data_IF_097852408649
#
_entry.id   IF_097852408649
#
_cell.length_a   1.000
_cell.length_b   1.000
_cell.length_c   1.000
_cell.angle_alpha   90.00
_cell.angle_beta   90.00
_cell.angle_gamma   90.00
#
_symmetry.space_group_name_H-M   'P 1'
#
loop_
_entity.id
_entity.type
_entity.pdbx_description
1 polymer ?
#
# COMPACT_ATOMS: atom_id res chain seq x y z
N UNK A 1 -5.70 -5.68 19.58
CA UNK A 1 -5.19 -7.20 19.16
C UNK A 1 -3.41 -6.61 19.46
N UNK A 2 -2.82 -6.33 18.01
CA UNK A 2 -1.50 -6.28 18.16
C UNK A 2 -0.76 -4.98 19.24
N UNK A 3 -1.40 -4.11 19.35
CA UNK A 3 -1.27 -3.11 20.05
C UNK A 3 -0.76 -3.91 21.59
N UNK A 4 -1.70 -4.31 21.85
CA UNK A 4 -1.76 -5.63 23.53
C UNK A 4 -0.68 -6.44 23.45
N UNK A 5 -0.76 -7.29 22.26
CA UNK A 5 0.65 -8.27 21.82
C UNK A 5 2.23 -7.53 22.02
N UNK A 6 2.25 -6.15 21.36
CA UNK A 6 3.70 -5.96 21.28
C UNK A 6 4.13 -5.47 23.03
N UNK A 7 2.55 -4.77 23.63
CA UNK A 7 2.79 -4.44 24.98
C UNK A 7 3.47 -5.31 25.83
N UNK A 8 2.76 -6.82 25.74
CA UNK A 8 2.40 -7.81 26.57
C UNK A 8 4.23 -8.16 26.47
N UNK A 9 4.94 -8.38 24.88
CA UNK A 9 6.00 -8.69 25.18
C UNK A 9 7.07 -7.81 25.43
N UNK A 10 6.35 -6.58 25.81
CA UNK A 10 7.51 -5.21 26.66
C UNK A 10 8.48 -4.76 25.53
N UNK A 11 8.21 -5.38 23.74
CA UNK A 11 8.92 -4.16 22.79
C UNK A 11 8.24 -2.50 22.95
N UNK A 12 9.26 -1.69 22.28
CA UNK A 12 8.93 -0.60 21.83
C UNK A 12 8.63 -0.63 20.88
N UNK A 13 7.20 0.51 20.56
CA UNK A 13 6.79 0.73 19.81
C UNK A 13 7.64 0.90 18.12
N UNK A 14 8.59 1.95 18.37
CA UNK A 14 9.19 2.35 17.84
C UNK A 14 10.21 1.45 16.86
N UNK A 15 10.71 0.07 17.42
CA UNK A 15 10.87 -1.17 16.68
C UNK A 15 10.25 -2.05 16.41
N UNK A 16 9.12 -1.53 16.17
CA UNK A 16 8.01 -2.76 15.02
C UNK A 16 7.97 -1.94 14.19
N UNK A 17 7.57 -2.78 13.12
CA UNK A 17 6.94 -2.41 11.42
C UNK A 17 5.88 -2.97 11.37
N UNK A 18 5.05 -2.30 10.99
CA UNK A 18 3.86 -3.45 10.39
C UNK A 18 3.74 -3.37 8.81
N UNK A 19 3.52 -4.71 7.92
CA UNK A 19 2.98 -4.72 6.93
C UNK A 19 1.50 -4.88 7.04
N UNK A 20 0.79 -4.44 6.01
CA UNK A 20 -0.17 -5.29 4.76
C UNK A 20 0.41 -5.43 3.98
N UNK A 21 -0.70 -6.96 3.85
CA UNK A 21 -0.66 -7.49 2.67
C UNK A 21 -2.44 -7.49 2.03
N UNK A 22 -2.46 -7.88 0.95
CA UNK A 22 -3.79 -8.35 0.47
C UNK A 22 -3.49 -10.21 0.29
N UNK A 23 -4.74 -10.85 0.39
CA UNK A 23 -4.68 -12.42 0.75
C UNK A 23 -3.87 -13.00 -0.26
N UNK A 24 -4.03 -12.25 -1.78
CA UNK A 24 -3.17 -12.91 -2.92
C UNK A 24 -1.91 -12.14 -2.88
N UNK A 25 -1.32 -11.71 -2.24
CA UNK A 25 0.10 -11.15 -2.43
C UNK A 25 0.92 -12.26 -2.09
N UNK A 26 2.48 -12.35 -2.91
CA UNK A 26 3.17 -13.12 -2.22
C UNK A 26 4.69 -12.21 -2.41
N UNK A 27 5.15 -12.19 -1.40
CA UNK A 27 6.51 -11.18 -1.60
C UNK A 27 7.73 -12.02 -1.92
N UNK A 28 8.53 -11.35 -2.57
CA UNK A 28 9.97 -11.79 -2.92
C UNK A 28 10.51 -12.54 -1.62
N UNK A 29 11.53 -13.39 -1.56
CA UNK A 29 11.92 -13.95 -0.28
C UNK A 29 12.79 -12.91 0.67
N UNK A 30 13.41 -11.91 -0.12
CA UNK A 30 14.16 -10.92 0.13
C UNK A 30 13.23 -9.30 0.93
N UNK A 31 11.82 -9.32 0.77
CA UNK A 31 11.17 -8.66 0.71
C UNK A 31 11.18 -8.08 2.11
N UNK A 32 10.93 -9.04 3.35
CA UNK A 32 11.08 -8.22 4.58
C UNK A 32 12.52 -8.01 5.48
N UNK A 33 13.45 -8.61 4.77
CA UNK A 33 14.41 -8.42 4.66
C UNK A 33 15.09 -6.97 4.79
N UNK A 34 14.64 -6.58 3.12
CA UNK A 34 14.75 -5.24 2.91
C UNK A 34 14.03 -3.99 3.24
N UNK A 35 12.64 -4.36 3.57
CA UNK A 35 11.83 -3.72 4.55
C UNK A 35 13.08 -3.38 6.11
N UNK A 36 13.28 -4.30 6.96
CA UNK A 36 13.54 -4.55 7.93
C UNK A 36 15.05 -3.33 7.86
N UNK A 37 15.68 -3.49 6.77
CA UNK A 37 17.32 -2.78 6.76
C UNK A 37 17.02 -1.62 6.50
N UNK A 38 15.88 -1.10 5.27
CA UNK A 38 15.46 0.41 5.72
C UNK A 38 14.92 0.93 6.66
N UNK A 39 14.01 0.36 7.62
CA UNK A 39 14.02 0.65 8.91
C UNK A 39 14.44 0.98 9.86
N UNK A 40 15.80 0.22 9.50
CA UNK A 40 16.80 0.57 10.41
C UNK A 40 17.70 1.54 10.36
N UNK A 41 17.95 1.89 9.19
CA UNK A 41 19.00 2.67 8.49
C UNK A 41 18.14 4.29 8.36
N UNK A 42 17.20 4.42 8.35
CA UNK A 42 16.37 5.52 8.55
C UNK A 42 16.12 6.22 9.79
N UNK A 43 16.83 7.47 9.91
CA UNK A 43 16.58 7.91 11.58
C UNK A 43 14.97 8.46 11.26
N UNK A 44 14.75 9.32 10.87
CA UNK A 44 13.05 9.71 10.26
C UNK A 44 11.81 8.37 10.46
N UNK A 45 12.43 7.53 10.41
CA UNK A 45 11.26 6.00 10.02
C UNK A 45 9.80 6.12 10.18
N UNK A 46 9.80 7.00 11.72
CA UNK A 46 8.18 6.96 11.54
C UNK A 46 7.44 7.90 10.93
N UNK A 47 8.15 8.85 10.10
CA UNK A 47 7.45 9.82 9.08
C UNK A 47 7.34 9.23 7.91
N UNK A 48 7.47 8.05 7.86
CA UNK A 48 8.16 7.26 6.61
C UNK A 48 6.86 6.31 6.83
N UNK A 49 6.54 5.83 5.19
CA UNK A 49 5.95 4.39 4.19
C UNK A 49 7.28 3.22 3.85
N UNK A 50 6.98 2.60 3.68
CA UNK A 50 7.95 1.27 2.70
C UNK A 50 7.11 1.15 1.65
N UNK A 51 7.05 1.41 0.20
CA UNK A 51 5.88 1.31 -0.56
C UNK A 51 7.00 0.02 -1.35
N UNK A 52 6.22 -1.39 -1.67
CA UNK A 52 7.05 -2.47 -2.67
C UNK A 52 6.50 -1.94 -4.37
N UNK A 53 7.28 -2.60 -5.09
CA UNK A 53 7.00 -2.60 -6.35
C UNK A 53 5.75 -3.48 -6.61
N UNK A 54 4.70 -3.38 -6.90
CA UNK A 54 3.34 -4.64 -7.22
C UNK A 54 3.26 -4.88 -8.34
N UNK A 55 3.17 -6.27 -9.04
CA UNK A 55 3.82 -6.74 -10.16
C UNK A 55 2.16 -8.19 -10.29
N UNK A 56 1.48 -7.23 -11.00
CA UNK A 56 0.44 -8.19 -11.51
C UNK A 56 0.58 -9.43 -11.94
N UNK A 57 1.59 -10.81 -11.91
CA UNK A 57 1.96 -11.53 -13.05
C UNK A 57 1.70 -13.20 -12.23
N UNK A 58 1.13 -13.18 -10.79
CA UNK A 58 1.18 -14.59 -10.26
C UNK A 58 0.23 -15.26 -11.14
N UNK A 59 -0.65 -14.63 -12.16
CA UNK A 59 -1.91 -15.79 -12.82
C UNK A 59 -1.74 -15.09 -14.08
N UNK A 60 -1.38 -14.36 -14.47
CA UNK A 60 -1.53 -13.46 -15.99
C UNK A 60 -1.30 -14.24 -17.12
N UNK A 61 -0.96 -15.72 -16.99
CA UNK A 61 -0.93 -16.48 -18.52
C UNK A 61 -2.58 -16.79 -18.21
N UNK A 62 -2.95 -16.89 -17.20
CA UNK A 62 -4.54 -17.63 -17.38
C UNK A 62 -5.48 -16.78 -17.56
N UNK A 63 -5.26 -15.25 -17.22
CA UNK A 63 -6.04 -14.05 -17.44
C UNK A 63 -6.33 -14.16 -18.89
N UNK A 64 -7.74 -13.63 -18.93
CA UNK A 64 -8.20 -12.95 -20.69
C UNK A 64 -7.66 -11.89 -20.93
N UNK A 65 -7.37 -11.77 -22.16
CA UNK A 65 -6.71 -10.52 -22.70
C UNK A 65 -7.19 -9.04 -22.18
N UNK A 66 -8.05 -8.59 -21.98
CA UNK A 66 -8.35 -7.34 -21.14
C UNK A 66 -7.38 -7.42 -19.72
N UNK A 67 -7.79 -8.23 -18.97
CA UNK A 67 -7.67 -8.54 -17.75
C UNK A 67 -5.86 -8.53 -18.05
N UNK A 68 -5.16 -8.92 -18.92
CA UNK A 68 -3.92 -9.05 -19.21
C UNK A 68 -3.21 -7.56 -18.89
N UNK A 69 -4.11 -6.66 -20.50
CA UNK A 69 -3.94 -5.79 -20.48
C UNK A 69 -3.55 -4.42 -19.18
N UNK A 70 -4.63 -4.51 -18.06
CA UNK A 70 -4.74 -4.01 -16.95
C UNK A 70 -3.85 -4.33 -16.04
N UNK A 71 -3.43 -5.53 -15.68
CA UNK A 71 -2.95 -5.83 -14.94
C UNK A 71 -1.39 -5.73 -15.16
N UNK A 72 -1.23 -5.24 -16.78
CA UNK A 72 0.58 -5.03 -17.04
C UNK A 72 0.47 -3.45 -17.07
N UNK A 73 -0.75 -2.57 -17.30
CA UNK A 73 -0.31 -1.52 -17.08
C UNK A 73 -0.25 -1.05 -15.61
N UNK A 74 -0.87 -1.34 -14.70
CA UNK A 74 -1.13 -1.48 -13.53
C UNK A 74 0.67 -1.53 -13.04
N UNK A 75 1.21 -2.88 -12.98
CA UNK A 75 2.93 -3.04 -12.97
C UNK A 75 3.67 -2.25 -13.34
N UNK A 76 3.06 -1.72 -14.65
CA UNK A 76 3.90 -0.50 -15.37
C UNK A 76 4.24 0.58 -14.29
N UNK A 77 3.08 0.62 -14.26
CA UNK A 77 2.39 2.59 -13.30
C UNK A 77 3.29 1.71 -12.35
N UNK A 78 3.25 1.18 -11.70
CA UNK A 78 3.66 0.74 -9.86
C UNK A 78 5.37 0.89 -10.39
N UNK A 79 6.15 0.38 -11.15
CA UNK A 79 7.26 0.50 -11.54
C UNK A 79 7.97 1.76 -11.66
N UNK A 80 6.92 2.94 -12.61
CA UNK A 80 7.45 4.36 -12.75
C UNK A 80 7.12 5.10 -11.84
N UNK A 81 6.07 4.79 -10.78
CA UNK A 81 5.96 5.58 -9.39
C UNK A 81 7.47 4.68 -8.23
N UNK A 82 7.66 4.15 -8.50
CA UNK A 82 8.94 3.77 -7.22
C UNK A 82 9.73 4.28 -7.83
N UNK A 83 10.40 4.80 -9.39
CA UNK A 83 11.24 5.34 -10.22
C UNK A 83 11.35 6.83 -9.58
N UNK A 84 10.12 7.14 -9.01
CA UNK A 84 9.49 8.99 -8.36
C UNK A 84 9.43 8.85 -6.84
N UNK A 85 10.83 8.54 -5.99
CA UNK A 85 10.10 8.63 -4.68
C UNK A 85 9.31 10.08 -4.61
N UNK A 86 9.56 11.16 -4.80
CA UNK A 86 9.20 12.79 -4.40
C UNK A 86 7.45 12.66 -4.93
N UNK A 87 6.93 11.92 -5.79
CA UNK A 87 5.55 11.48 -6.05
C UNK A 87 4.94 10.04 -5.56
N UNK A 88 5.85 9.44 -5.18
CA UNK A 88 5.62 8.16 -4.62
C UNK A 88 4.51 7.95 -3.55
N UNK A 89 3.49 7.53 -3.60
CA UNK A 89 2.02 7.15 -2.65
C UNK A 89 2.27 6.04 -2.03
N UNK A 90 1.11 5.26 -0.76
CA UNK A 90 0.76 4.62 -0.67
C UNK A 90 0.20 3.40 -1.45
N UNK A 91 -0.06 2.45 -2.06
CA UNK A 91 -1.19 1.91 -2.71
C UNK A 91 -0.89 0.16 -2.34
N UNK A 92 -2.31 -0.32 -2.23
CA UNK A 92 -2.36 -2.02 -1.51
C UNK A 92 -1.01 -2.32 -0.46
N UNK A 93 -0.12 -2.58 -1.23
CA UNK A 93 0.31 -3.59 0.36
C UNK A 93 1.94 -2.07 0.38
N UNK A 94 2.27 -2.24 2.15
CA UNK A 94 3.01 -1.34 2.11
C UNK A 94 3.40 -1.67 3.87
N UNK A 95 4.24 -0.75 4.41
CA UNK A 95 4.67 -1.09 5.21
C UNK A 95 4.71 0.42 6.37
N UNK A 96 4.34 0.50 7.41
CA UNK A 96 4.54 1.71 8.52
C UNK A 96 4.95 1.29 10.00
N UNK A 97 5.68 2.35 10.58
CA UNK A 97 6.06 2.33 11.55
C UNK A 97 4.79 1.75 12.77
N UNK A 98 5.03 0.90 13.76
CA UNK A 98 4.03 1.23 14.79
C UNK A 98 3.36 2.04 15.83
N UNK A 99 4.56 3.06 15.64
CA UNK A 99 4.25 3.87 16.92
C UNK A 99 3.48 5.15 16.01
N UNK A 100 3.75 5.32 14.86
CA UNK A 100 3.49 6.36 13.92
C UNK A 100 1.76 5.83 14.07
N UNK A 101 1.75 4.33 13.50
CA UNK A 101 -0.08 4.10 13.14
C UNK A 101 -0.47 3.80 14.86
N UNK A 102 -0.28 3.76 15.78
CA UNK A 102 -0.79 3.93 17.42
C UNK A 102 -0.98 5.75 17.69
N UNK A 103 -0.28 5.90 16.88
CA UNK A 103 -0.70 7.68 17.31
C UNK A 103 -1.81 8.03 16.44
N UNK A 104 -1.68 8.11 15.34
CA UNK A 104 -2.86 8.31 13.97
C UNK A 104 -4.28 7.31 14.25
N UNK A 105 -4.21 6.31 15.20
CA UNK A 105 -5.45 5.71 15.27
C UNK A 105 -5.75 4.19 14.57
N UNK A 106 -4.27 3.92 13.74
CA UNK A 106 -4.99 2.70 12.72
C UNK A 106 -4.69 3.88 11.73
N UNK A 107 -5.71 2.61 10.40
CA UNK A 107 -6.39 2.84 9.27
C UNK A 107 -7.53 3.48 9.26
N UNK A 108 -7.57 4.54 8.30
CA UNK A 108 -9.52 4.40 8.56
C UNK A 108 -10.60 3.35 8.22
N UNK A 109 -11.29 3.27 8.76
CA UNK A 109 -12.12 1.84 8.61
C UNK A 109 -13.97 2.67 7.67
N UNK A 110 -13.15 4.19 7.41
CA UNK A 110 -14.18 4.73 6.55
C UNK A 110 -14.58 4.79 5.39
N UNK A 111 -13.23 4.31 5.00
CA UNK A 111 -13.12 4.24 3.40
C UNK A 111 -12.82 2.89 2.57
N UNK A 112 -12.99 3.25 1.83
CA UNK A 112 -12.46 1.44 0.97
C UNK A 112 -11.38 1.26 -0.23
N UNK A 113 -10.59 2.54 0.17
CA UNK A 113 -9.36 2.44 -0.47
C UNK A 113 -7.92 3.34 0.66
N UNK A 114 -8.00 2.58 1.70
CA UNK A 114 -7.61 2.86 3.08
C UNK A 114 -6.26 2.83 2.93
N UNK A 115 -5.48 2.21 2.17
CA UNK A 115 -4.05 2.02 1.46
C UNK A 115 -3.75 4.06 1.15
N UNK A 116 -4.36 4.00 0.07
CA UNK A 116 -3.97 5.54 -0.39
C UNK A 116 -4.18 6.79 0.55
N UNK A 117 -5.61 6.35 1.41
CA UNK A 117 -5.81 6.96 2.17
C UNK A 117 -5.36 7.42 3.67
N UNK A 118 -4.56 6.31 3.87
CA UNK A 118 -3.44 6.56 4.83
C UNK A 118 -2.24 7.28 4.48
N UNK A 119 -1.54 7.14 3.29
CA UNK A 119 -0.61 8.53 2.87
C UNK A 119 -1.03 9.77 3.00
N UNK A 120 -2.28 10.08 2.85
CA UNK A 120 -2.93 11.53 3.56
C UNK A 120 -3.02 11.69 4.77
N UNK A 121 -3.25 10.81 5.42
CA UNK A 121 -3.52 10.95 6.92
C UNK A 121 -2.23 10.97 7.59
N UNK A 122 -1.29 10.35 6.91
CA UNK A 122 0.24 10.64 7.29
C UNK A 122 0.82 11.96 7.37
N UNK A 123 0.73 11.67 5.93
CA UNK A 123 0.82 13.62 5.43
C UNK A 123 0.10 14.29 6.24
N UNK A 124 -1.13 14.97 6.36
CA UNK A 124 -1.75 15.45 7.01
C UNK A 124 -1.09 15.52 8.41
N UNK A 125 -0.90 14.61 9.19
CA UNK A 125 -0.73 14.19 10.39
C UNK A 125 0.50 14.86 10.71
N UNK A 126 1.53 14.63 10.00
CA UNK A 126 3.14 14.99 9.87
C UNK A 126 3.55 16.34 9.58
N UNK A 127 2.34 17.35 8.94
CA UNK A 127 2.10 18.47 8.75
C UNK A 127 3.38 18.24 7.54
N UNK A 128 3.07 17.77 6.74
CA UNK A 128 3.80 17.40 5.31
C UNK A 128 4.98 17.10 5.17
N UNK A 129 5.57 16.64 6.55
CA UNK A 129 6.55 16.14 6.88
C UNK A 129 6.66 14.51 6.63
N UNK A 130 6.67 13.96 5.72
CA UNK A 130 5.99 12.29 5.42
C UNK A 130 6.77 12.21 3.77
N UNK A 131 7.35 10.78 4.07
CA UNK A 131 7.66 10.40 2.89
C UNK A 131 7.61 8.56 2.65
N UNK A 132 7.85 8.85 1.16
CA UNK A 132 7.38 7.16 0.93
C UNK A 132 8.34 6.69 -0.28
N UNK A 133 8.88 5.94 0.70
CA UNK A 133 10.33 4.91 0.57
C UNK A 133 10.04 3.51 -0.53
N UNK A 134 10.68 3.75 -1.74
CA UNK A 134 10.53 2.59 -2.50
C UNK A 134 11.59 1.34 -2.12
N UNK A 135 10.62 0.42 -2.01
CA UNK A 135 11.15 -1.12 -1.33
C UNK A 135 11.13 -1.85 -2.93
N UNK A 136 12.75 -2.14 -3.04
CA UNK A 136 13.09 -2.36 -4.66
C UNK A 136 12.90 -4.06 -4.77
N UNK A 137 12.13 -4.98 -3.47
CA UNK A 137 11.50 -6.07 -3.47
C UNK A 137 10.08 -6.15 -3.93
N UNK A 138 10.04 -6.69 -5.52
CA UNK A 138 8.50 -6.63 -5.64
C UNK A 138 8.15 -7.50 -4.72
N UNK A 139 6.32 -7.53 -4.62
CA UNK A 139 5.29 -7.93 -4.16
C UNK A 139 4.24 -8.62 -5.42
N UNK A 140 4.03 -9.83 -5.82
CA UNK A 140 3.57 -10.55 -6.66
C UNK A 140 1.88 -10.75 -6.25
N UNK A 141 0.89 -10.24 -7.72
CA UNK A 141 -0.31 -10.32 -7.36
C UNK A 141 -1.19 -10.66 -8.45
N UNK A 142 -2.37 -11.18 -8.09
CA UNK A 142 -3.02 -11.93 -9.07
C UNK A 142 -3.96 -11.02 -9.88
N UNK A 143 -3.87 -10.74 -11.50
CA UNK A 143 -5.08 -10.65 -12.12
C UNK A 143 -5.82 -10.83 -11.90
N UNK A 144 -7.18 -10.45 -12.32
CA UNK A 144 -8.74 -10.72 -12.49
C UNK A 144 -9.11 -11.47 -12.94
N UNK A 145 -9.51 -12.67 -12.70
CA UNK A 145 -9.81 -14.10 -13.10
C UNK A 145 -11.16 -14.60 -12.63
N UNK A 146 -12.22 -14.84 -13.03
CA UNK A 146 -13.55 -16.00 -12.95
C UNK A 146 -13.36 -16.70 -13.33
N UNK A 147 -14.60 -17.85 -13.10
CA UNK A 147 -14.58 -19.30 -13.98
C UNK A 147 -15.25 -18.80 -15.68
N UNK A 148 -15.46 -16.98 -15.83
CA UNK A 148 -16.21 -17.35 -17.24
C UNK A 148 -15.33 -15.55 -17.40
N UNK A 149 -15.51 -15.78 -19.16
CA UNK A 149 -15.20 -14.17 -19.19
C UNK A 149 -16.00 -12.89 -19.23
N UNK A 150 -17.38 -13.10 -18.54
CA UNK A 150 -18.28 -12.42 -18.77
C UNK A 150 -18.06 -11.74 -17.01
N UNK A 151 -17.41 -13.32 -16.21
CA UNK A 151 -17.88 -12.61 -14.54
C UNK A 151 -16.70 -12.02 -14.73
N UNK A 152 -15.44 -12.43 -15.20
CA UNK A 152 -14.02 -11.52 -15.46
C UNK A 152 -14.16 -10.18 -15.61
N UNK A 153 -14.71 -10.10 -16.50
CA UNK A 153 -14.88 -8.59 -17.10
C UNK A 153 -15.61 -7.40 -16.05
N UNK A 154 -16.92 -8.48 -15.50
CA UNK A 154 -17.59 -7.95 -14.61
C UNK A 154 -17.09 -7.37 -13.17
N UNK A 155 -15.50 -8.46 -13.01
CA UNK A 155 -15.29 -8.31 -11.59
C UNK A 155 -14.33 -7.42 -11.75
N UNK A 156 -13.51 -7.16 -12.86
CA UNK A 156 -12.72 -6.16 -13.26
C UNK A 156 -13.28 -4.86 -13.70
N UNK A 157 -14.35 -4.40 -13.95
CA UNK A 157 -15.33 -3.36 -13.81
C UNK A 157 -15.15 -3.27 -12.31
N UNK A 158 -15.75 -4.00 -11.54
CA UNK A 158 -16.37 -3.47 -10.03
C UNK A 158 -14.74 -3.13 -9.54
N UNK A 159 -13.69 -3.56 -10.01
CA UNK A 159 -12.45 -3.66 -9.06
C UNK A 159 -11.44 -1.98 -9.51
N UNK A 160 -11.84 -1.95 -10.75
CA UNK A 160 -11.67 -0.56 -10.93
C UNK A 160 -12.69 0.83 -10.75
N UNK A 161 -13.46 0.32 -10.68
CA UNK A 161 -14.64 1.15 -9.65
C UNK A 161 -14.41 1.84 -8.03
N UNK A 162 -14.31 0.67 -7.25
CA UNK A 162 -13.57 0.73 -6.42
C UNK A 162 -12.06 1.41 -6.01
N UNK A 163 -11.26 1.20 -7.21
CA UNK A 163 -10.20 2.69 -7.29
C UNK A 163 -10.74 3.63 -7.58
N UNK A 164 -11.28 4.08 -8.43
CA UNK A 164 -11.56 5.32 -8.55
C UNK A 164 -12.49 5.95 -7.44
N UNK A 165 -12.63 4.77 -6.37
CA UNK A 165 -13.25 6.01 -5.44
C UNK A 165 -12.30 6.32 -4.09
N UNK A 166 -10.98 6.39 -4.90
CA UNK A 166 -9.78 7.13 -4.12
C UNK A 166 -9.72 8.56 -4.23
N UNK A 167 -10.52 9.05 -5.39
CA UNK A 167 -10.77 10.05 -5.97
C UNK A 167 -11.37 10.89 -4.98
N UNK A 168 -12.50 10.45 -3.92
CA UNK A 168 -12.42 11.03 -2.43
C UNK A 168 -11.47 11.61 -1.39
N UNK A 169 -10.34 11.50 -1.62
CA UNK A 169 -9.05 12.05 -0.72
C UNK A 169 -9.02 13.06 -1.61
N UNK A 170 -9.52 13.58 -2.55
CA UNK A 170 -9.32 15.19 -2.73
C UNK A 170 -10.40 15.96 -2.09
N UNK A 171 -11.29 15.31 -1.94
CA UNK A 171 -12.01 16.27 -0.96
C UNK A 171 -11.70 16.04 0.86
N UNK A 172 -10.89 14.88 0.88
CA UNK A 172 -10.33 14.78 2.30
C UNK A 172 -9.31 15.90 2.03
N UNK A 173 -8.52 15.89 1.73
CA UNK A 173 -7.09 16.72 1.71
C UNK A 173 -7.64 18.40 1.58
N UNK A 174 -8.40 18.79 0.75
CA UNK A 174 -8.97 20.14 0.24
C UNK A 174 -9.92 20.53 1.88
N UNK A 175 -10.11 19.78 2.70
CA UNK A 175 -11.16 20.06 4.00
C UNK A 175 -9.53 20.45 4.72
N UNK A 176 -8.95 19.60 4.54
CA UNK A 176 -7.82 20.29 6.01
C UNK A 176 -6.88 21.48 5.02
N UNK A 177 -7.07 22.14 3.67
CA UNK A 177 -6.43 22.94 3.22
C UNK A 177 -7.32 24.34 3.27
N UNK A 178 -8.77 24.08 4.02
CA UNK A 178 -9.31 25.06 3.72
C UNK A 178 -9.96 25.76 5.45
N UNK A 179 -9.24 24.69 6.36
CA UNK A 179 -9.54 24.89 7.82
C UNK A 179 -8.40 25.79 8.65
#
# INVERSE_FOLDING_TARGET
>A
VLKEYVESKKIRFSNVIVTTLDCDNKPEKCYFDNVAYEYIVHEDRKRMSFQPVSLFTNNIWDAPAVSRVVASTNSFWNVICTMRPHVLRNFASHSQSLDALVEMDFWSVRTIVEDGHQYWRSLLYFDGDYEVLPIRAPIYQDAVLSDTLFRTLKAQWIQLRRWDYGASDVAYVGTYMFS
#
